data_IF_514616935782
#
_entry.id   IF_514616935782
#
_cell.length_a   1.000
_cell.length_b   1.000
_cell.length_c   1.000
_cell.angle_alpha   90.00
_cell.angle_beta   90.00
_cell.angle_gamma   90.00
#
_symmetry.space_group_name_H-M   'P 1'
#
loop_
_entity.id
_entity.type
_entity.pdbx_description
1 polymer ?
#
# COMPACT_ATOMS: atom_id res chain seq x y z
N UNK A 1 49.73 40.35 -7.76
CA UNK A 1 48.63 40.33 -7.68
C UNK A 1 48.08 38.92 -7.30
N UNK A 2 47.64 38.36 -6.59
CA UNK A 2 47.17 38.69 -4.98
C UNK A 2 46.33 37.29 -4.61
N UNK A 3 47.30 36.65 -3.64
CA UNK A 3 47.01 35.56 -3.36
C UNK A 3 45.65 35.40 -2.09
N UNK A 4 45.24 37.05 -1.79
CA UNK A 4 44.44 37.39 -0.87
C UNK A 4 43.38 37.55 -0.76
N UNK A 5 42.56 36.92 -1.74
CA UNK A 5 41.24 37.21 -1.86
C UNK A 5 40.24 35.99 -1.41
N UNK A 6 41.09 34.65 -1.26
CA UNK A 6 40.31 33.52 -1.71
C UNK A 6 40.45 33.18 0.10
N UNK A 7 41.06 33.82 1.26
CA UNK A 7 40.87 33.53 2.23
C UNK A 7 39.65 33.66 2.88
N UNK A 8 38.84 35.37 2.72
CA UNK A 8 37.77 35.86 3.33
C UNK A 8 36.54 35.24 3.18
N UNK A 9 36.11 34.06 2.26
CA UNK A 9 35.23 33.68 2.15
C UNK A 9 34.54 32.78 3.31
N UNK A 10 35.62 31.94 3.52
CA UNK A 10 35.54 30.99 4.54
C UNK A 10 35.25 31.37 6.13
N UNK A 11 35.50 32.47 6.11
CA UNK A 11 35.38 33.07 7.51
C UNK A 11 33.77 33.64 7.80
N UNK A 12 33.01 32.99 6.94
CA UNK A 12 31.96 33.57 6.85
C UNK A 12 31.17 32.72 7.11
N UNK A 13 30.64 31.35 7.18
CA UNK A 13 30.12 30.13 7.11
C UNK A 13 29.76 29.82 8.29
N UNK A 14 29.07 29.47 9.02
CA UNK A 14 28.48 28.97 10.37
C UNK A 14 28.37 27.56 10.18
N UNK A 15 28.87 26.83 10.62
CA UNK A 15 28.75 25.24 10.51
C UNK A 15 27.68 25.05 11.99
N UNK A 16 26.36 24.40 11.30
CA UNK A 16 25.59 23.94 12.35
C UNK A 16 25.76 22.95 13.44
N UNK A 17 26.51 21.76 12.75
CA UNK A 17 27.18 20.85 13.68
C UNK A 17 28.09 21.05 14.59
N UNK A 18 29.06 21.92 14.80
CA UNK A 18 29.96 22.57 15.19
C UNK A 18 29.63 23.86 16.28
N UNK A 19 28.37 24.24 16.29
CA UNK A 19 27.80 25.22 16.44
C UNK A 19 27.23 24.09 17.78
N UNK A 20 26.11 23.34 17.44
CA UNK A 20 25.71 22.44 17.92
C UNK A 20 26.01 21.77 18.87
N UNK A 21 27.18 20.95 18.56
CA UNK A 21 28.28 20.41 19.31
C UNK A 21 29.10 21.35 20.42
N UNK A 22 29.55 22.28 20.20
CA UNK A 22 29.91 23.69 21.21
C UNK A 22 28.87 23.73 22.05
N UNK A 23 27.46 24.11 22.01
CA UNK A 23 26.41 24.49 22.55
C UNK A 23 26.29 25.87 22.18
N UNK A 24 26.60 26.34 21.29
CA UNK A 24 27.04 27.87 21.08
C UNK A 24 25.52 28.45 20.36
N UNK A 25 25.64 29.68 20.62
CA UNK A 25 24.28 30.15 19.81
C UNK A 25 24.89 30.29 18.21
N UNK A 26 23.72 30.31 17.45
CA UNK A 26 24.19 30.31 16.17
C UNK A 26 24.09 32.30 15.81
N UNK A 27 25.58 32.76 15.32
CA UNK A 27 25.20 34.25 15.03
C UNK A 27 24.10 33.97 13.84
N UNK A 28 23.53 35.45 13.49
CA UNK A 28 22.89 35.89 12.40
C UNK A 28 23.36 36.51 11.20
N UNK A 29 23.13 36.16 10.48
CA UNK A 29 23.36 37.20 8.76
C UNK A 29 24.92 36.83 8.24
N UNK A 30 25.25 35.09 8.96
CA UNK A 30 26.06 34.52 7.89
C UNK A 30 25.51 33.81 7.03
N UNK A 31 26.64 32.54 6.08
CA UNK A 31 26.20 31.62 5.57
C UNK A 31 26.48 30.50 6.15
N UNK A 32 25.04 29.62 6.27
CA UNK A 32 25.06 28.54 7.12
C UNK A 32 25.69 27.13 6.05
N UNK A 33 26.25 26.37 7.29
CA UNK A 33 26.44 24.86 6.51
C UNK A 33 25.60 24.26 7.35
N UNK A 34 24.53 23.69 6.39
CA UNK A 34 23.72 22.53 6.62
C UNK A 34 24.16 21.11 6.24
N UNK A 35 24.02 20.22 7.12
CA UNK A 35 24.04 18.68 6.56
C UNK A 35 22.82 18.10 6.23
N UNK A 36 22.42 17.46 4.73
CA UNK A 36 21.26 16.73 4.62
C UNK A 36 22.00 15.41 4.78
N UNK A 37 21.47 14.23 5.41
CA UNK A 37 22.28 13.02 5.15
C UNK A 37 23.55 12.94 4.92
N UNK A 38 24.32 12.29 4.16
CA UNK A 38 26.07 12.82 3.87
C UNK A 38 26.65 13.93 3.56
N UNK A 39 25.66 14.61 2.60
CA UNK A 39 25.96 15.81 2.09
C UNK A 39 25.99 17.33 2.55
N UNK A 40 26.76 18.27 2.55
CA UNK A 40 26.82 19.38 3.18
C UNK A 40 26.77 20.73 2.02
N UNK A 41 25.26 21.39 2.43
CA UNK A 41 25.19 22.63 1.45
C UNK A 41 24.94 23.81 2.44
N UNK A 42 25.53 24.67 1.84
CA UNK A 42 25.81 26.42 2.14
C UNK A 42 24.25 26.86 1.18
N UNK A 43 24.02 27.69 2.70
CA UNK A 43 22.49 28.53 2.45
C UNK A 43 22.86 29.68 3.12
N UNK A 44 22.41 30.86 2.30
CA UNK A 44 22.50 32.72 2.72
C UNK A 44 21.48 33.04 3.69
N UNK A 45 20.42 32.20 3.81
CA UNK A 45 19.59 32.54 4.55
C UNK A 45 19.34 32.04 6.04
N UNK A 46 18.68 32.80 6.89
CA UNK A 46 18.43 32.48 8.43
C UNK A 46 17.56 30.99 8.48
N UNK A 47 16.31 31.17 7.86
CA UNK A 47 15.34 30.14 7.63
C UNK A 47 15.37 29.22 6.53
N UNK A 48 14.76 28.10 6.22
CA UNK A 48 14.13 27.54 4.81
C UNK A 48 12.91 26.57 5.54
N UNK A 49 12.03 26.30 4.83
CA UNK A 49 10.66 25.75 4.46
C UNK A 49 11.35 24.30 4.70
N UNK A 50 10.56 23.13 4.87
CA UNK A 50 10.88 21.76 5.13
C UNK A 50 11.17 21.74 3.09
N UNK A 51 10.52 21.77 2.85
CA UNK A 51 10.09 21.80 0.64
C UNK A 51 11.29 22.03 0.47
N UNK A 52 11.90 23.08 0.97
CA UNK A 52 13.49 23.56 0.27
C UNK A 52 14.56 23.12 0.83
N UNK A 53 14.25 22.75 2.17
CA UNK A 53 15.39 21.88 2.45
C UNK A 53 16.08 20.29 1.72
N UNK A 54 14.45 20.01 1.30
CA UNK A 54 14.42 18.53 0.25
C UNK A 54 15.18 19.08 -1.20
N UNK A 55 14.42 20.59 -1.63
CA UNK A 55 15.37 20.93 -2.92
C UNK A 55 16.36 21.14 -2.91
N UNK A 56 17.24 21.53 -2.00
CA UNK A 56 19.00 21.42 -2.00
C UNK A 56 19.56 20.17 -1.63
N UNK A 57 18.51 19.34 -1.56
CA UNK A 57 19.31 17.43 -1.95
C UNK A 57 18.51 16.91 -3.05
N UNK A 58 17.73 17.65 -3.86
CA UNK A 58 17.67 17.29 -5.36
C UNK A 58 15.98 16.38 -4.89
N UNK A 59 15.74 16.45 -3.55
CA UNK A 59 14.41 15.56 -3.20
C UNK A 59 12.91 16.56 -3.42
N UNK A 60 12.11 15.78 -3.11
CA UNK A 60 10.48 16.53 -3.66
C UNK A 60 9.93 15.97 -2.26
N UNK A 61 8.97 16.45 -1.21
CA UNK A 61 8.30 16.36 -0.21
C UNK A 61 7.14 14.64 -0.30
N UNK A 62 6.85 14.49 -1.97
CA UNK A 62 5.98 13.87 -2.33
C UNK A 62 6.71 12.42 -2.62
N UNK A 63 8.35 12.25 -2.42
CA UNK A 63 9.08 10.82 -2.44
C UNK A 63 9.61 10.72 -1.42
N UNK A 64 9.81 12.19 -0.25
CA UNK A 64 10.92 12.25 0.48
C UNK A 64 10.27 12.67 1.76
N UNK A 65 10.49 11.90 3.59
CA UNK A 65 9.88 12.90 4.21
C UNK A 65 11.59 13.41 4.88
N UNK A 66 11.58 14.59 5.72
CA UNK A 66 12.49 15.20 6.27
C UNK A 66 12.22 15.13 7.75
N UNK A 67 13.57 14.95 8.30
CA UNK A 67 13.39 14.85 9.85
C UNK A 67 14.63 15.66 10.11
N UNK A 68 14.33 16.21 11.48
CA UNK A 68 15.90 16.99 12.00
C UNK A 68 15.89 16.59 12.95
N UNK A 69 17.24 16.40 13.46
CA UNK A 69 18.16 16.38 14.83
C UNK A 69 18.29 17.44 15.31
N UNK A 70 17.52 17.41 17.12
CA UNK A 70 17.62 18.17 17.61
C UNK A 70 18.30 17.63 19.22
N UNK A 71 18.75 17.95 19.79
CA UNK A 71 19.21 17.89 21.27
C UNK A 71 18.06 16.46 22.00
N UNK A 72 16.52 16.93 21.66
CA UNK A 72 15.60 16.32 21.92
C UNK A 72 15.48 15.33 21.22
N UNK A 73 16.20 14.73 20.09
CA UNK A 73 15.82 13.64 18.77
C UNK A 73 15.79 14.04 17.80
N UNK A 74 14.78 13.21 17.13
CA UNK A 74 14.90 13.20 15.89
C UNK A 74 13.23 13.50 15.57
N UNK A 75 13.05 14.68 15.19
CA UNK A 75 11.66 14.95 14.64
C UNK A 75 11.31 15.21 13.27
N UNK A 76 9.87 14.90 12.85
CA UNK A 76 9.60 15.13 12.15
C UNK A 76 9.50 16.81 11.22
N UNK A 77 9.95 17.08 9.92
CA UNK A 77 9.57 18.45 9.69
C UNK A 77 8.91 18.61 8.06
N UNK A 78 7.76 18.92 9.22
CA UNK A 78 6.80 19.18 7.49
C UNK A 78 7.13 20.13 6.23
N UNK A 79 6.85 19.72 4.79
CA UNK A 79 6.95 20.71 3.66
C UNK A 79 6.88 21.95 3.82
N UNK A 80 5.93 22.59 4.55
CA UNK A 80 5.55 24.04 4.78
C UNK A 80 6.11 24.64 6.06
N UNK A 81 6.53 23.59 6.99
CA UNK A 81 7.35 24.13 8.14
C UNK A 81 8.60 24.68 8.11
N UNK A 82 8.57 26.02 8.43
CA UNK A 82 9.83 27.18 8.86
C UNK A 82 10.65 25.99 9.79
N UNK A 83 12.09 26.18 9.23
CA UNK A 83 13.29 25.61 10.17
C UNK A 83 14.14 26.95 9.86
N UNK A 84 14.25 27.12 11.44
CA UNK A 84 14.83 28.24 11.74
C UNK A 84 16.67 27.97 11.84
N UNK A 85 17.98 28.42 11.24
CA UNK A 85 19.05 27.53 11.67
C UNK A 85 19.71 28.30 12.95
N UNK A 86 19.07 29.61 13.38
CA UNK A 86 19.39 30.82 14.11
C UNK A 86 18.97 30.22 15.67
N UNK A 87 17.67 29.00 15.69
CA UNK A 87 17.44 28.85 16.94
C UNK A 87 18.26 27.29 17.39
N UNK A 88 18.26 27.80 18.72
CA UNK A 88 18.96 26.61 18.78
C UNK A 88 18.73 25.11 19.31
N UNK A 89 19.55 24.39 18.64
CA UNK A 89 19.48 22.64 18.65
C UNK A 89 19.27 22.08 17.67
N UNK A 90 19.20 22.79 16.26
CA UNK A 90 19.14 21.85 15.09
C UNK A 90 20.92 21.54 14.63
N UNK A 91 21.04 20.21 14.26
CA UNK A 91 22.23 19.25 14.59
C UNK A 91 22.35 19.51 13.02
N UNK A 92 21.46 18.59 12.03
CA UNK A 92 21.66 17.67 11.16
C UNK A 92 20.10 17.67 10.37
N UNK A 93 19.91 17.40 9.34
CA UNK A 93 18.43 16.65 8.64
C UNK A 93 19.08 15.57 7.99
N UNK A 94 18.16 14.67 8.24
CA UNK A 94 18.11 13.47 7.43
C UNK A 94 16.54 13.29 6.23
N UNK A 95 16.72 12.33 5.47
CA UNK A 95 15.56 12.08 4.44
C UNK A 95 15.31 10.67 4.33
N UNK A 96 13.97 10.51 4.63
CA UNK A 96 13.58 8.87 4.39
C UNK A 96 12.30 9.21 2.94
N UNK A 97 13.38 8.17 2.44
CA UNK A 97 12.00 7.78 0.80
C UNK A 97 10.62 7.96 1.76
N UNK A 98 9.87 8.92 1.05
CA UNK A 98 8.08 8.86 1.60
C UNK A 98 7.90 7.78 0.38
N UNK A 99 8.44 6.65 0.33
CA UNK A 99 7.77 5.72 -0.24
C UNK A 99 6.72 5.15 0.87
N UNK A 100 5.09 5.78 0.55
CA UNK A 100 4.55 5.08 0.14
C UNK A 100 4.91 3.70 -0.54
N UNK A 101 5.39 3.04 -0.22
CA UNK A 101 5.27 1.43 -0.30
C UNK A 101 3.91 1.24 -0.53
N UNK A 102 3.18 1.66 -1.74
CA UNK A 102 2.02 0.35 -1.99
C UNK A 102 3.16 -1.08 -1.49
N UNK A 103 2.38 -1.06 -0.28
CA UNK A 103 3.19 -2.28 0.17
C UNK A 103 3.60 -2.99 -0.64
N UNK A 104 4.78 -3.58 -0.60
CA UNK A 104 4.52 -5.20 -0.93
C UNK A 104 3.71 -5.76 -0.27
N UNK A 105 2.49 -6.38 -0.74
CA UNK A 105 1.28 -6.72 -0.65
C UNK A 105 1.54 -7.79 0.82
N UNK A 106 1.42 -7.52 2.47
CA UNK A 106 2.09 -8.08 2.91
C UNK A 106 1.55 -10.10 2.54
N UNK A 107 2.45 -10.45 3.18
CA UNK A 107 2.41 -12.29 2.63
C UNK A 107 1.31 -12.69 2.62
N UNK A 108 0.85 -13.30 1.77
CA UNK A 108 -0.34 -13.72 2.00
C UNK A 108 -0.98 -15.04 3.08
N UNK A 109 -1.52 -14.18 3.50
CA UNK A 109 -2.43 -15.28 4.69
C UNK A 109 -2.85 -16.36 4.79
N UNK A 110 -1.99 -17.84 4.93
CA UNK A 110 -2.23 -18.88 5.12
C UNK A 110 -2.83 -19.49 6.31
N UNK A 111 -4.18 -18.82 6.60
CA UNK A 111 -4.58 -19.79 7.84
C UNK A 111 -5.18 -21.24 7.90
N UNK A 112 -4.94 -21.51 6.75
CA UNK A 112 -5.08 -23.20 6.59
C UNK A 112 -4.62 -23.46 5.31
N UNK A 113 -4.51 -24.63 5.23
CA UNK A 113 -3.72 -25.18 3.87
C UNK A 113 -4.97 -25.84 2.97
N UNK A 114 -4.77 -25.14 2.05
CA UNK A 114 -6.08 -25.36 0.61
C UNK A 114 -5.02 -26.93 0.58
N UNK A 115 -6.04 -27.61 -0.57
CA UNK A 115 -5.52 -28.91 -1.14
C UNK A 115 -4.52 -28.66 -2.18
N UNK A 116 -3.55 -29.21 -2.37
CA UNK A 116 -2.30 -29.15 -3.24
C UNK A 116 -3.27 -28.66 -4.88
N UNK A 117 -4.11 -29.27 -5.22
CA UNK A 117 -4.78 -28.96 -6.41
C UNK A 117 -5.09 -27.68 -6.23
N UNK A 118 -5.55 -26.66 -5.64
CA UNK A 118 -6.10 -25.98 -5.15
C UNK A 118 -5.14 -24.96 -5.29
N UNK A 119 -3.99 -24.93 -4.46
CA UNK A 119 -2.81 -24.23 -4.83
C UNK A 119 -2.28 -24.01 -6.21
N UNK A 120 -2.45 -25.35 -7.04
CA UNK A 120 -1.68 -25.32 -8.35
C UNK A 120 -2.60 -24.19 -8.75
N UNK A 121 -3.95 -24.74 -9.02
CA UNK A 121 -4.80 -23.52 -10.04
C UNK A 121 -4.49 -22.09 -9.31
N UNK A 122 -4.88 -21.68 -7.80
CA UNK A 122 -4.51 -20.56 -7.46
C UNK A 122 -3.14 -19.49 -8.13
N UNK A 123 -1.90 -20.59 -7.93
CA UNK A 123 -1.01 -19.94 -8.31
C UNK A 123 -1.33 -19.25 -9.87
N UNK A 124 -1.63 -20.82 -10.64
CA UNK A 124 -1.90 -20.62 -12.19
C UNK A 124 -2.67 -19.38 -12.55
N UNK A 125 -3.52 -18.93 -11.98
CA UNK A 125 -3.99 -17.19 -11.78
C UNK A 125 -3.16 -16.29 -12.45
N UNK A 126 -2.10 -16.54 -11.91
CA UNK A 126 -1.21 -15.33 -10.87
C UNK A 126 -1.69 -13.97 -10.28
N UNK A 127 -2.98 -14.02 -9.45
CA UNK A 127 -3.67 -13.32 -8.65
C UNK A 127 -2.78 -13.68 -7.36
N UNK A 128 -3.61 -12.60 -6.79
CA UNK A 128 -2.78 -12.30 -5.02
C UNK A 128 -4.06 -13.09 -5.08
N UNK A 129 -3.85 -14.15 -3.91
CA UNK A 129 -4.92 -14.68 -3.18
C UNK A 129 -4.63 -15.49 -1.45
N UNK A 130 -5.63 -15.62 -1.05
CA UNK A 130 -5.33 -16.15 0.63
C UNK A 130 -6.04 -17.19 1.56
N UNK A 131 -6.07 -17.52 2.32
CA UNK A 131 -6.48 -18.81 2.76
C UNK A 131 -7.01 -18.43 4.25
N UNK A 132 -8.43 -17.72 4.11
CA UNK A 132 -9.04 -17.19 5.32
C UNK A 132 -9.70 -17.97 6.85
N UNK A 133 -9.74 -17.45 7.75
CA UNK A 133 -10.58 -18.28 8.60
C UNK A 133 -11.19 -16.89 9.26
N UNK A 134 -12.76 -17.49 9.34
CA UNK A 134 -13.37 -15.71 9.99
C UNK A 134 -14.24 -16.92 10.83
N UNK A 135 -14.71 -16.44 12.12
CA UNK A 135 -16.09 -17.05 12.48
C UNK A 135 -15.95 -18.65 12.69
N UNK A 136 -15.09 -19.48 12.35
CA UNK A 136 -15.05 -20.68 11.79
C UNK A 136 -14.95 -21.05 10.51
N UNK A 137 -15.84 -19.90 9.71
CA UNK A 137 -15.67 -19.95 8.01
C UNK A 137 -14.31 -20.06 7.37
N UNK A 138 -13.99 -21.32 6.90
CA UNK A 138 -12.50 -21.38 5.67
C UNK A 138 -13.16 -20.65 4.13
N UNK A 139 -12.42 -19.87 3.88
CA UNK A 139 -12.61 -18.97 2.76
C UNK A 139 -11.34 -19.11 1.50
N UNK A 140 -11.33 -19.42 0.60
CA UNK A 140 -10.60 -18.91 -0.21
C UNK A 140 -10.58 -17.28 -0.86
N UNK A 141 -9.75 -16.22 -0.64
CA UNK A 141 -9.80 -15.38 -1.21
C UNK A 141 -9.28 -14.82 -2.50
N UNK A 142 -9.18 -14.59 -3.66
CA UNK A 142 -8.59 -14.05 -4.34
C UNK A 142 -9.14 -12.62 -5.16
N UNK A 143 -7.85 -11.84 -5.29
CA UNK A 143 -8.08 -10.34 -4.98
C UNK A 143 -7.67 -10.38 -6.90
N UNK A 144 -8.96 -8.99 -7.15
CA UNK A 144 -8.73 -8.60 -8.34
C UNK A 144 -8.85 -9.69 -9.53
N UNK A 145 -9.92 -10.48 -9.30
CA UNK A 145 -10.70 -11.62 -10.30
C UNK A 145 -11.25 -10.94 -11.09
N UNK A 146 -10.58 -10.93 -12.55
CA UNK A 146 -11.48 -10.12 -13.65
C UNK A 146 -12.94 -10.61 -13.92
N UNK A 147 -13.21 -9.92 -14.33
CA UNK A 147 -15.04 -9.65 -14.51
C UNK A 147 -15.62 -9.83 -16.31
N UNK A 148 -16.15 -10.53 -16.41
CA UNK A 148 -16.63 -9.98 -18.23
C UNK A 148 -16.84 -8.55 -18.43
N UNK A 149 -17.09 -7.94 -19.30
CA UNK A 149 -17.46 -6.70 -19.34
C UNK A 149 -18.93 -6.67 -19.33
N UNK A 150 -19.74 -5.45 -18.74
CA UNK A 150 -21.14 -5.52 -18.49
C UNK A 150 -21.28 -5.31 -16.64
N UNK A 151 -20.16 -5.08 -16.15
CA UNK A 151 -20.45 -4.93 -14.37
C UNK A 151 -20.00 -3.53 -14.48
N UNK A 152 -19.95 -2.91 -13.51
CA UNK A 152 -19.98 -1.97 -12.80
C UNK A 152 -18.07 -1.77 -12.82
N UNK A 153 -17.27 -2.65 -12.20
CA UNK A 153 -15.96 -2.62 -12.37
C UNK A 153 -15.39 -3.77 -13.02
N UNK A 154 -14.25 -3.47 -13.53
CA UNK A 154 -13.65 -4.58 -14.13
C UNK A 154 -12.90 -5.42 -13.54
N UNK A 155 -12.85 -5.65 -12.48
CA UNK A 155 -12.23 -6.81 -11.70
C UNK A 155 -12.72 -6.51 -10.24
N UNK A 156 -13.30 -7.31 -9.49
CA UNK A 156 -13.56 -7.62 -8.26
C UNK A 156 -12.66 -8.83 -7.55
N UNK A 157 -12.64 -8.40 -5.80
CA UNK A 157 -11.79 -9.71 -5.22
C UNK A 157 -13.44 -10.71 -4.84
N UNK A 158 -13.01 -11.76 -5.06
CA UNK A 158 -14.05 -13.02 -4.40
C UNK A 158 -13.49 -13.67 -3.93
N UNK A 159 -14.52 -14.36 -2.95
CA UNK A 159 -14.30 -15.38 -2.35
C UNK A 159 -15.02 -16.50 -1.99
N UNK A 160 -14.83 -17.84 -1.69
CA UNK A 160 -15.56 -19.05 -1.81
C UNK A 160 -15.06 -19.60 -0.65
N UNK A 161 -16.73 -20.11 0.03
CA UNK A 161 -16.14 -20.91 1.49
C UNK A 161 -15.74 -22.17 1.14
N UNK A 162 -15.08 -22.55 1.79
CA UNK A 162 -14.41 -24.33 2.04
C UNK A 162 -15.68 -24.54 3.06
N UNK A 163 -16.28 -25.48 2.91
CA UNK A 163 -16.95 -26.52 3.85
C UNK A 163 -16.14 -27.92 4.79
N UNK A 164 -16.53 -27.92 5.94
CA UNK A 164 -15.82 -28.99 6.54
C UNK A 164 -15.40 -30.44 5.51
N UNK A 165 -16.08 -30.72 5.29
CA UNK A 165 -16.45 -31.75 4.22
C UNK A 165 -15.68 -31.99 2.92
N UNK A 166 -15.32 -30.53 2.39
CA UNK A 166 -14.23 -30.20 1.00
C UNK A 166 -13.09 -30.86 1.08
N UNK A 167 -13.09 -31.67 0.04
CA UNK A 167 -13.53 -31.50 -1.20
C UNK A 167 -14.64 -32.86 -1.56
N UNK A 168 -14.84 -33.39 -0.62
CA UNK A 168 -15.87 -34.22 -1.11
C UNK A 168 -17.85 -33.89 -0.99
N UNK A 169 -17.62 -32.49 -0.38
CA UNK A 169 -18.81 -31.54 0.03
C UNK A 169 -18.16 -30.58 -1.18
N UNK A 170 -19.70 -30.03 -1.99
CA UNK A 170 -19.75 -29.02 -2.71
C UNK A 170 -18.86 -27.83 -2.48
N UNK A 171 -18.27 -27.03 -3.49
CA UNK A 171 -18.44 -25.08 -3.30
C UNK A 171 -19.47 -24.68 -3.47
N UNK A 172 -20.28 -24.26 -3.14
CA UNK A 172 -21.56 -23.22 -2.93
C UNK A 172 -21.08 -21.73 -2.97
N UNK A 173 -22.56 -20.98 -4.25
CA UNK A 173 -22.15 -19.67 -3.95
C UNK A 173 -20.82 -19.07 -4.37
N UNK A 174 -20.65 -17.74 -4.71
CA UNK A 174 -19.51 -16.94 -4.85
C UNK A 174 -19.86 -15.62 -4.42
N UNK A 175 -18.66 -15.05 -3.72
CA UNK A 175 -19.00 -13.14 -2.87
C UNK A 175 -17.71 -12.24 -3.55
N UNK A 176 -18.79 -11.41 -4.34
CA UNK A 176 -17.77 -10.55 -4.23
C UNK A 176 -18.02 -9.06 -3.79
N UNK A 177 -16.54 -8.50 -3.99
CA UNK A 177 -15.94 -6.92 -3.19
C UNK A 177 -15.71 -6.14 -4.26
N UNK A 178 -15.94 -5.19 -4.82
CA UNK A 178 -17.02 -4.48 -4.49
C UNK A 178 -18.39 -4.99 -4.24
N UNK A 179 -19.38 -5.03 -4.55
CA UNK A 179 -20.94 -5.23 -5.13
C UNK A 179 -20.92 -4.63 -6.36
N UNK A 180 -21.42 -6.47 -7.11
CA UNK A 180 -21.44 -6.00 -8.41
C UNK A 180 -22.91 -5.54 -8.76
N UNK A 181 -23.00 -4.50 -9.66
CA UNK A 181 -24.32 -4.15 -10.70
C UNK A 181 -23.97 -3.67 -11.66
N UNK A 182 -24.97 -4.51 -12.64
CA UNK A 182 -24.81 -3.95 -14.48
C UNK A 182 -24.86 -3.19 -14.88
N UNK A 183 -23.77 -2.85 -15.30
CA UNK A 183 -23.07 -1.09 -16.74
C UNK A 183 -24.98 -0.99 -16.96
N UNK A 184 -25.65 -1.66 -17.48
CA UNK A 184 -27.17 -1.70 -18.35
C UNK A 184 -28.49 -1.39 -17.75
N UNK A 185 -28.30 -0.98 -16.06
CA UNK A 185 -29.09 -0.85 -15.06
C UNK A 185 -30.28 -1.70 -14.48
N UNK A 186 -29.66 -3.12 -14.82
CA UNK A 186 -30.67 -4.28 -14.52
C UNK A 186 -30.13 -4.29 -13.81
N UNK A 187 -30.76 -5.26 -12.49
CA UNK A 187 -31.25 -5.56 -11.41
C UNK A 187 -30.43 -7.37 -11.86
N UNK A 188 -29.88 -7.43 -10.87
CA UNK A 188 -29.58 -8.74 -10.49
C UNK A 188 -30.04 -9.91 -8.93
N UNK A 189 -30.45 -11.07 -9.85
CA UNK A 189 -31.29 -11.47 -8.78
C UNK A 189 -30.85 -12.29 -7.74
N UNK A 190 -31.19 -12.89 -6.54
CA UNK A 190 -31.02 -13.72 -5.29
C UNK A 190 -29.36 -13.25 -5.00
N UNK A 191 -29.03 -11.86 -4.87
CA UNK A 191 -28.10 -11.30 -3.87
C UNK A 191 -28.61 -11.34 -2.46
N UNK A 192 -27.33 -11.18 -1.77
CA UNK A 192 -27.75 -10.51 -0.74
C UNK A 192 -26.21 -10.00 0.44
N UNK A 193 -26.26 -9.03 1.16
CA UNK A 193 -25.31 -8.52 1.73
C UNK A 193 -24.76 -9.91 2.90
N UNK A 194 -23.34 -9.78 2.79
CA UNK A 194 -22.60 -10.34 4.01
C UNK A 194 -21.13 -9.74 4.69
N UNK A 195 -21.20 -10.34 5.62
CA UNK A 195 -19.72 -9.92 6.32
C UNK A 195 -18.35 -10.73 6.27
N UNK A 196 -17.18 -10.90 5.73
CA UNK A 196 -16.36 -11.90 6.26
C UNK A 196 -14.76 -10.75 6.35
N UNK A 197 -13.76 -11.72 6.98
CA UNK A 197 -13.07 -10.87 7.50
C UNK A 197 -12.97 -9.41 7.00
N UNK A 198 -13.67 -8.90 8.68
CA UNK A 198 -13.82 -7.43 8.72
C UNK A 198 -14.70 -6.62 7.53
N UNK A 199 -14.77 -7.19 6.39
CA UNK A 199 -15.43 -6.41 4.76
C UNK A 199 -16.51 -7.32 4.71
N UNK A 200 -17.49 -5.53 3.80
CA UNK A 200 -18.57 -6.38 3.49
C UNK A 200 -18.46 -6.79 2.18
N UNK A 201 -19.22 -8.07 2.45
CA UNK A 201 -18.96 -9.04 0.79
C UNK A 201 -20.30 -8.87 0.19
N UNK A 202 -20.49 -8.88 -1.15
CA UNK A 202 -22.11 -9.67 -2.10
C UNK A 202 -22.26 -10.98 -2.33
N UNK A 203 -23.17 -11.66 -1.88
CA UNK A 203 -23.42 -12.98 -1.67
C UNK A 203 -23.77 -13.54 -3.15
N UNK A 204 -23.38 -13.81 -3.95
CA UNK A 204 -24.50 -14.55 -5.38
C UNK A 204 -24.84 -16.11 -5.06
N UNK A 205 -26.52 -15.97 -4.72
CA UNK A 205 -26.74 -17.16 -4.18
C UNK A 205 -27.23 -17.94 -5.07
N UNK A 206 -26.23 -18.90 -6.34
CA UNK A 206 -26.27 -19.73 -7.13
C UNK A 206 -25.68 -20.92 -7.08
N UNK A 207 -26.88 -22.11 -7.40
CA UNK A 207 -26.63 -22.96 -6.98
C UNK A 207 -25.93 -24.34 -8.38
N UNK A 208 -24.97 -25.26 -8.23
CA UNK A 208 -24.86 -26.18 -9.05
C UNK A 208 -26.37 -26.34 -9.51
N UNK A 209 -26.48 -26.81 -10.76
CA UNK A 209 -27.85 -27.63 -11.33
C UNK A 209 -27.14 -29.32 -12.03
N UNK A 210 -28.20 -30.26 -12.47
CA UNK A 210 -28.28 -31.27 -12.43
C UNK A 210 -26.96 -31.60 -13.77
N UNK A 211 -26.25 -30.56 -14.89
CA UNK A 211 -25.34 -30.53 -15.44
C UNK A 211 -24.40 -30.31 -15.13
N UNK A 212 -23.77 -29.61 -14.07
CA UNK A 212 -22.82 -29.08 -13.07
C UNK A 212 -22.65 -29.45 -11.83
N UNK A 213 -23.26 -30.70 -12.35
CA UNK A 213 -23.15 -31.42 -10.07
C UNK A 213 -22.12 -31.75 -9.66
N UNK A 214 -22.00 -31.46 -8.67
CA UNK A 214 -20.86 -31.57 -8.14
C UNK A 214 -20.05 -33.70 -8.29
N UNK A 215 -18.82 -33.60 -8.51
CA UNK A 215 -18.20 -34.79 -8.83
C UNK A 215 -16.78 -35.32 -7.63
N UNK A 216 -17.40 -36.15 -7.15
CA UNK A 216 -16.68 -36.42 -5.70
C UNK A 216 -15.19 -36.82 -6.41
N UNK A 217 -13.94 -36.52 -5.51
CA UNK A 217 -12.98 -37.07 -6.77
C UNK A 217 -12.25 -35.73 -7.88
N UNK A 218 -13.01 -35.16 -8.36
CA UNK A 218 -12.92 -34.95 -9.69
C UNK A 218 -12.99 -33.48 -9.23
N UNK A 219 -13.97 -32.54 -8.84
CA UNK A 219 -14.53 -31.28 -8.70
C UNK A 219 -13.88 -30.59 -7.30
N UNK A 220 -13.08 -29.09 -8.04
CA UNK A 220 -12.14 -28.40 -6.66
C UNK A 220 -12.20 -27.57 -7.37
N UNK A 221 -11.80 -26.40 -6.40
CA UNK A 221 -11.87 -25.13 -6.86
C UNK A 221 -11.39 -24.41 -8.03
N UNK A 222 -10.67 -25.48 -9.08
CA UNK A 222 -10.58 -25.34 -10.72
C UNK A 222 -11.63 -25.58 -11.08
N UNK A 223 -12.83 -26.04 -10.95
CA UNK A 223 -14.14 -26.60 -11.08
C UNK A 223 -14.68 -25.34 -11.16
N UNK A 224 -14.79 -24.65 -9.48
CA UNK A 224 -15.73 -23.93 -9.51
C UNK A 224 -15.96 -22.44 -9.90
N UNK A 225 -14.40 -21.94 -9.82
CA UNK A 225 -13.99 -21.12 -10.24
C UNK A 225 -14.64 -20.63 -11.79
N UNK A 226 -14.31 -21.59 -12.77
CA UNK A 226 -14.86 -20.81 -14.09
C UNK A 226 -16.26 -21.26 -14.19
N UNK A 227 -17.22 -21.94 -13.36
CA UNK A 227 -18.68 -21.91 -13.15
C UNK A 227 -19.24 -20.91 -12.76
N UNK A 228 -18.50 -20.38 -11.66
CA UNK A 228 -18.93 -18.80 -11.19
C UNK A 228 -18.53 -17.42 -11.81
N UNK A 229 -17.29 -17.77 -13.09
CA UNK A 229 -17.68 -16.77 -14.17
C UNK A 229 -18.77 -16.98 -15.13
N UNK A 230 -18.84 -18.51 -15.49
CA UNK A 230 -20.41 -18.62 -16.31
C UNK A 230 -21.28 -18.23 -15.66
N UNK A 231 -21.59 -17.88 -14.32
CA UNK A 231 -22.66 -17.11 -13.50
C UNK A 231 -23.12 -16.11 -13.98
N UNK A 232 -21.78 -15.10 -14.20
CA UNK A 232 -21.60 -13.82 -14.37
C UNK A 232 -21.88 -13.87 -15.72
N UNK A 233 -21.42 -14.23 -16.54
CA UNK A 233 -21.76 -14.27 -18.05
C UNK A 233 -23.40 -14.80 -18.37
N UNK A 234 -24.30 -15.80 -17.69
CA UNK A 234 -25.11 -15.96 -17.88
C UNK A 234 -26.45 -14.75 -17.15
N UNK A 235 -25.75 -14.38 -16.02
CA UNK A 235 -26.65 -13.09 -15.92
C UNK A 235 -26.82 -11.43 -16.58
N UNK A 236 -25.68 -11.37 -17.20
CA UNK A 236 -25.80 -10.24 -18.73
C UNK A 236 -26.79 -10.63 -19.79
N UNK A 237 -26.56 -12.17 -20.02
CA UNK A 237 -27.26 -12.15 -20.97
C UNK A 237 -29.20 -12.43 -21.09
N UNK A 238 -29.29 -12.44 -19.43
CA UNK A 238 -30.64 -11.64 -19.28
C UNK A 238 -31.09 -10.56 -19.99
#
# INVERSE_FOLDING_TARGET
MSSEDQESDQDDVVDLEEYFAAQRPVPRGKKYRIRIDKQFYVVSVPELTGRQILELAGKVPEKFLLRQKTRGGVEPVLPDQIVSFVAPGVERFMTIPNEVQEGEPAPPRLQFNPLPADVEYLTSLGLRWEAIIDGGIRAIVIYQWPLPPGYNVAAADVHVRLTAGYPDAEIDMAYFAPALSRSDGRGIANLSACSFDGRAWQQWSRHRIASSKWRIGEDDLSSHMPLARDWLEAELRK
#
